data_IF_151523978038
#
_entry.id   IF_151523978038
#
_cell.length_a   1.000
_cell.length_b   1.000
_cell.length_c   1.000
_cell.angle_alpha   90.00
_cell.angle_beta   90.00
_cell.angle_gamma   90.00
#
_symmetry.space_group_name_H-M   'P 1'
#
loop_
_entity.id
_entity.type
_entity.pdbx_description
1 polymer ?
#
# COMPACT_ATOMS: atom_id res chain seq x y z
N UNK A 1 -21.58 -2.69 0.77
CA UNK A 1 -20.40 -2.63 0.14
C UNK A 1 -19.66 -3.06 -0.74
N UNK A 2 -19.08 -2.21 -1.75
CA UNK A 2 -18.14 -2.50 -3.29
C UNK A 2 -17.09 -3.32 -2.45
N UNK A 3 -17.03 -4.00 -3.02
CA UNK A 3 -15.71 -5.16 -2.79
C UNK A 3 -14.22 -5.21 -3.53
N UNK A 4 -15.39 -4.71 -4.67
CA UNK A 4 -13.68 -4.90 -5.35
C UNK A 4 -13.93 -3.13 -6.24
N UNK A 5 -12.15 -2.67 -6.09
CA UNK A 5 -12.01 -1.54 -6.97
C UNK A 5 -11.44 -1.82 -8.41
N UNK A 6 -12.17 -0.90 -9.34
CA UNK A 6 -11.65 -1.13 -10.62
C UNK A 6 -11.14 -0.27 -11.20
N UNK A 7 -9.91 -0.31 -12.79
CA UNK A 7 -9.46 0.65 -13.01
C UNK A 7 -10.36 2.42 -13.23
N UNK A 8 -11.29 1.94 -12.96
CA UNK A 8 -12.42 3.34 -13.53
C UNK A 8 -12.70 3.52 -12.18
N UNK A 9 -12.95 2.83 -11.10
CA UNK A 9 -12.69 3.52 -9.92
C UNK A 9 -11.69 4.34 -9.10
N UNK A 10 -10.48 3.75 -9.55
CA UNK A 10 -9.43 4.41 -9.09
C UNK A 10 -9.35 5.58 -10.21
N UNK A 11 -9.53 5.47 -11.51
CA UNK A 11 -9.62 7.12 -12.20
C UNK A 11 -10.29 8.12 -11.90
N UNK A 12 -11.37 7.78 -11.85
CA UNK A 12 -12.94 8.21 -11.18
C UNK A 12 -12.64 8.78 -9.75
N UNK A 13 -11.70 8.54 -8.88
CA UNK A 13 -11.05 9.50 -7.81
C UNK A 13 -10.66 10.54 -8.38
N UNK A 14 -10.86 11.83 -7.33
CA UNK A 14 -10.23 12.87 -7.76
C UNK A 14 -8.52 12.87 -7.29
N UNK A 15 -8.11 11.95 -6.41
CA UNK A 15 -6.94 11.86 -6.19
C UNK A 15 -6.59 10.77 -6.84
N UNK A 16 -7.17 9.63 -7.16
CA UNK A 16 -6.35 8.66 -8.18
C UNK A 16 -6.76 9.09 -9.51
N UNK A 17 -7.06 10.09 -10.26
CA UNK A 17 -6.69 10.28 -11.73
C UNK A 17 -5.68 11.15 -11.53
N UNK A 18 -4.88 11.77 -10.67
CA UNK A 18 -3.89 12.53 -10.93
C UNK A 18 -2.26 11.33 -11.13
N UNK A 19 -2.75 10.17 -10.74
CA UNK A 19 -1.91 9.04 -11.48
C UNK A 19 -2.19 8.43 -12.71
N UNK A 20 -3.22 9.13 -13.30
CA UNK A 20 -2.96 8.13 -14.86
C UNK A 20 -2.03 7.85 -15.58
N UNK A 21 -1.02 8.99 -15.25
CA UNK A 21 0.11 8.45 -16.04
C UNK A 21 1.04 6.49 -15.48
N UNK A 22 0.58 6.92 -14.11
CA UNK A 22 1.19 5.21 -13.41
C UNK A 22 -0.18 4.22 -14.25
N UNK A 23 -1.06 4.55 -14.34
CA UNK A 23 -1.84 3.71 -13.97
C UNK A 23 -1.77 3.39 -15.99
N UNK A 24 -0.82 4.08 -16.46
CA UNK A 24 -1.38 4.25 -18.13
C UNK A 24 -0.03 3.22 -18.43
N UNK A 25 1.53 3.46 -17.26
CA UNK A 25 2.75 3.02 -17.77
C UNK A 25 2.80 1.14 -17.67
N UNK A 26 3.23 0.53 -18.80
CA UNK A 26 2.91 -0.90 -18.76
C UNK A 26 4.01 -1.46 -18.31
N UNK A 27 4.82 -0.55 -17.93
CA UNK A 27 5.63 -1.13 -16.61
C UNK A 27 4.98 -1.22 -15.04
N UNK A 28 4.47 -0.27 -14.94
CA UNK A 28 3.89 -0.42 -13.67
C UNK A 28 2.78 -1.78 -13.46
N UNK A 29 2.27 -2.28 -14.44
CA UNK A 29 1.13 -2.79 -14.33
C UNK A 29 0.23 -3.10 -13.63
N UNK A 30 -0.35 -1.78 -13.85
CA UNK A 30 -1.70 -1.00 -12.75
C UNK A 30 -3.06 -2.44 -12.46
N UNK A 31 -3.15 -2.99 -13.58
CA UNK A 31 -3.58 -4.01 -13.85
C UNK A 31 -3.81 -5.20 -12.63
N UNK A 32 -2.18 -5.36 -12.34
CA UNK A 32 -1.95 -6.39 -11.04
C UNK A 32 -2.32 -5.90 -9.83
N UNK A 33 -1.89 -5.11 -9.72
CA UNK A 33 -1.80 -4.00 -8.37
C UNK A 33 -3.49 -3.82 -7.83
N UNK A 34 -4.06 -3.61 -9.06
CA UNK A 34 -5.91 -3.57 -8.43
C UNK A 34 -6.09 -5.15 -8.26
N UNK A 35 -6.13 -5.73 -8.99
CA UNK A 35 -6.17 -7.22 -9.07
C UNK A 35 -5.47 -8.01 -7.51
N UNK A 36 -4.81 -7.87 -7.07
CA UNK A 36 -3.43 -8.77 -6.04
C UNK A 36 -4.35 -7.10 -4.73
N UNK A 37 -5.07 -6.14 -4.50
CA UNK A 37 -5.49 -5.71 -3.72
C UNK A 37 -7.23 -5.91 -3.65
N UNK A 38 -8.03 -6.69 -4.39
CA UNK A 38 -8.82 -6.63 -4.62
C UNK A 38 -9.14 -8.09 -3.98
N UNK A 39 -8.19 -8.55 -3.36
CA UNK A 39 -8.15 -10.22 -2.77
C UNK A 39 -8.93 -9.55 -1.37
N UNK A 40 -9.92 -10.67 -0.52
CA UNK A 40 -11.01 -9.78 0.12
C UNK A 40 -9.57 -10.40 1.54
N UNK A 41 -8.63 -11.39 1.92
CA UNK A 41 -8.14 -11.65 2.94
C UNK A 41 -6.95 -10.08 2.94
N UNK A 42 -6.32 -9.90 1.93
CA UNK A 42 -5.90 -8.73 1.95
C UNK A 42 -6.56 -7.46 2.38
N UNK A 43 -7.65 -7.21 2.02
CA UNK A 43 -8.53 -6.02 2.78
C UNK A 43 -8.64 -5.86 4.15
N UNK A 44 -9.30 -7.67 4.71
CA UNK A 44 -9.05 -7.63 5.81
C UNK A 44 -8.03 -7.23 6.88
N UNK A 45 -6.74 -8.07 5.94
CA UNK A 45 -5.43 -7.01 6.79
C UNK A 45 -5.26 -5.86 6.91
N UNK A 46 -5.96 -4.93 5.70
CA UNK A 46 -5.83 -3.41 6.42
C UNK A 46 -6.01 -3.32 7.34
N UNK A 47 -7.81 -3.85 7.34
CA UNK A 47 -8.36 -2.75 8.39
C UNK A 47 -7.51 -3.72 9.87
N UNK A 48 -7.46 -4.74 9.96
CA UNK A 48 -6.54 -5.22 11.07
C UNK A 48 -5.69 -4.74 11.90
N UNK A 49 -4.44 -4.34 10.55
CA UNK A 49 -3.43 -2.86 11.16
C UNK A 49 -4.06 -2.30 11.82
N UNK A 50 -4.72 -1.42 11.51
CA UNK A 50 -5.73 -0.07 12.35
C UNK A 50 -5.95 -0.60 13.79
N UNK A 51 -6.94 -1.21 13.52
CA UNK A 51 -7.94 -2.12 14.67
C UNK A 51 -6.93 -2.61 15.76
N UNK A 52 -6.23 -3.74 15.64
CA UNK A 52 -5.93 -4.82 16.41
C UNK A 52 -4.10 -4.10 16.85
N UNK A 53 -3.07 -3.58 16.04
CA UNK A 53 -1.81 -3.18 15.36
C UNK A 53 -1.90 -1.81 16.07
N UNK A 54 -2.32 -1.06 16.31
CA UNK A 54 -2.40 0.67 15.96
C UNK A 54 -1.27 0.85 14.92
N UNK A 55 -1.22 0.31 13.14
CA UNK A 55 -0.18 0.73 12.98
C UNK A 55 -1.37 0.92 11.30
N UNK A 56 -0.69 1.88 10.16
CA UNK A 56 -1.30 2.80 8.84
C UNK A 56 -1.95 1.12 8.62
N UNK A 57 -2.87 1.18 7.74
CA UNK A 57 -3.43 0.39 6.97
C UNK A 57 -2.57 -0.34 6.09
N UNK A 58 -1.50 0.48 5.27
CA UNK A 58 -0.79 -0.51 4.47
C UNK A 58 0.26 -1.45 5.33
N UNK A 59 0.84 -1.12 6.21
CA UNK A 59 1.16 -2.44 6.91
C UNK A 59 0.85 -3.67 7.46
N UNK A 60 -0.29 -3.82 7.11
CA UNK A 60 -1.02 -5.16 7.22
C UNK A 60 -0.98 -6.01 5.79
N UNK A 61 -0.32 -5.36 5.11
CA UNK A 61 -0.54 -6.33 3.91
C UNK A 61 1.08 -5.90 3.12
N UNK A 62 2.15 -5.25 3.68
CA UNK A 62 3.19 -4.61 2.99
C UNK A 62 4.27 -5.65 2.62
N UNK A 63 4.63 -6.40 3.67
CA UNK A 63 5.53 -7.46 4.03
C UNK A 63 4.97 -8.69 2.59
N UNK A 64 3.59 -8.96 2.52
CA UNK A 64 3.14 -9.40 1.23
C UNK A 64 3.21 -9.08 -0.20
N UNK A 65 2.86 -8.02 -0.20
CA UNK A 65 3.01 -6.72 -1.61
C UNK A 65 4.74 -6.87 -1.54
N UNK A 66 5.62 -6.45 -1.03
CA UNK A 66 7.37 -6.90 -1.03
C UNK A 66 7.68 -7.97 -1.98
N UNK A 67 6.78 -9.15 -1.35
CA UNK A 67 7.29 -10.48 -1.50
C UNK A 67 6.58 -10.70 -3.40
N UNK A 68 5.94 -10.00 -3.99
CA UNK A 68 5.16 -10.20 -4.98
C UNK A 68 6.78 -9.94 -6.26
N UNK A 69 6.65 -10.97 -6.83
CA UNK A 69 7.55 -10.86 -8.61
C UNK A 69 7.45 -9.17 -9.35
N UNK A 70 5.80 -9.05 -9.29
CA UNK A 70 5.77 -7.86 -9.71
C UNK A 70 6.37 -6.24 -9.33
N UNK A 71 5.86 -6.22 -7.99
CA UNK A 71 7.01 -5.18 -7.11
C UNK A 71 8.24 -4.98 -7.03
N UNK A 72 9.25 -6.61 -6.32
CA UNK A 72 10.10 -6.68 -6.78
C UNK A 72 10.52 -6.02 -7.92
N UNK A 73 10.39 -6.22 -9.45
CA UNK A 73 10.84 -6.21 -10.51
C UNK A 73 10.56 -5.02 -10.51
N UNK A 74 9.54 -4.06 -10.51
CA UNK A 74 9.17 -3.19 -10.84
C UNK A 74 10.51 -1.96 -10.35
N UNK A 75 10.67 -2.40 -8.98
CA UNK A 75 11.05 -1.35 -7.94
C UNK A 75 12.54 -1.76 -7.90
N UNK A 76 12.73 -2.29 -8.37
CA UNK A 76 14.47 -3.05 -8.74
C UNK A 76 14.82 -2.62 -9.56
N UNK A 77 13.90 -1.57 -10.54
CA UNK A 77 15.07 -1.29 -12.08
C UNK A 77 14.56 0.45 -12.33
N UNK A 78 13.59 0.74 -11.45
CA UNK A 78 13.16 2.53 -11.77
C UNK A 78 13.80 3.10 -10.95
N UNK A 79 13.89 4.56 -11.42
CA UNK A 79 14.34 5.69 -11.25
C UNK A 79 13.94 5.86 -9.35
N UNK A 80 14.11 6.66 -8.56
CA UNK A 80 13.55 7.15 -7.25
C UNK A 80 12.30 7.89 -7.86
N UNK A 81 12.35 8.98 -8.16
CA UNK A 81 11.06 9.51 -8.79
C UNK A 81 9.70 8.77 -9.70
N UNK A 82 10.21 7.96 -10.54
CA UNK A 82 9.09 7.01 -10.95
C UNK A 82 8.49 6.24 -9.52
N UNK A 83 9.40 5.09 -8.82
CA UNK A 83 9.11 4.71 -7.45
C UNK A 83 8.66 5.64 -6.31
N UNK A 84 8.37 6.51 -6.11
CA UNK A 84 7.55 7.45 -5.51
C UNK A 84 6.90 7.60 -6.06
N UNK A 85 6.43 7.86 -7.19
CA UNK A 85 4.97 8.57 -7.92
C UNK A 85 3.98 6.93 -7.82
N UNK A 86 4.78 5.54 -8.19
CA UNK A 86 3.70 4.50 -7.65
C UNK A 86 3.90 4.01 -6.76
N UNK A 87 4.13 4.98 -5.07
CA UNK A 87 4.44 4.34 -3.85
C UNK A 87 2.92 5.52 -3.91
N UNK A 88 2.85 6.47 -4.20
CA UNK A 88 2.16 7.56 -3.92
C UNK A 88 0.55 7.15 -4.70
N UNK A 89 0.72 6.61 -5.85
CA UNK A 89 -0.67 6.18 -6.46
C UNK A 89 -1.67 4.82 -5.51
N UNK A 90 -0.34 3.87 -5.01
CA UNK A 90 -0.85 2.77 -4.38
C UNK A 90 -1.27 3.48 -3.03
N UNK A 91 -0.85 4.50 -2.67
CA UNK A 91 -1.50 4.82 -1.23
C UNK A 91 -3.16 4.95 -1.48
N UNK A 92 -3.45 5.60 -2.63
CA UNK A 92 -4.74 6.16 -3.24
C UNK A 92 -5.41 4.92 -3.04
N UNK A 93 -5.05 4.00 -3.88
CA UNK A 93 -5.47 2.63 -4.04
C UNK A 93 -6.23 2.39 -2.89
N UNK A 94 -4.74 1.93 -2.13
CA UNK A 94 -5.39 1.52 -0.04
C UNK A 94 -6.73 2.20 -0.05
N UNK A 95 -6.35 3.57 0.32
CA UNK A 95 -7.55 4.58 0.18
C UNK A 95 -8.98 4.27 -0.08
N UNK A 96 -8.67 3.93 -1.46
CA UNK A 96 -10.34 3.78 -1.87
C UNK A 96 -11.03 2.22 -1.52
N UNK A 97 -9.77 1.28 -1.47
CA UNK A 97 -10.76 -0.26 -0.51
C UNK A 97 -10.29 0.24 0.90
N UNK A 98 -9.83 0.99 2.29
CA UNK A 98 -10.51 1.25 3.16
C UNK A 98 -11.96 1.88 3.26
N UNK A 99 -11.99 2.37 1.96
CA UNK A 99 -13.10 3.62 2.13
C UNK A 99 -14.85 3.03 1.48
N UNK A 100 -14.13 2.31 0.89
CA UNK A 100 -15.33 0.77 0.15
C UNK A 100 -15.48 0.25 1.58
N UNK A 101 -14.98 0.09 2.41
CA UNK A 101 -15.58 -0.49 4.28
C UNK A 101 -15.84 -0.08 5.01
N UNK A 102 -16.17 1.39 4.59
CA UNK A 102 -16.75 2.46 5.81
C UNK A 102 -15.81 3.20 6.34
N UNK A 103 -14.49 3.32 6.05
CA UNK A 103 -12.90 4.03 6.82
C UNK A 103 -13.24 5.36 6.07
N UNK A 104 -12.37 6.45 6.98
CA UNK A 104 -12.22 7.69 6.93
C UNK A 104 -10.92 7.69 6.78
N UNK A 105 -10.03 8.70 5.76
CA UNK A 105 -8.64 8.86 6.20
C UNK A 105 -8.59 10.01 7.50
N UNK A 106 -7.46 9.80 8.12
CA UNK A 106 -7.40 11.12 8.98
C UNK A 106 -6.63 12.25 8.63
N UNK A 107 -5.69 12.16 7.36
CA UNK A 107 -5.26 13.44 7.07
C UNK A 107 -4.09 13.14 8.21
N UNK A 108 -3.70 11.95 8.42
CA UNK A 108 -2.59 12.48 9.36
C UNK A 108 -1.64 11.03 8.59
N UNK A 109 -0.31 10.97 8.49
CA UNK A 109 0.39 9.31 8.47
C UNK A 109 1.32 9.32 9.76
N UNK A 110 0.99 7.47 9.79
CA UNK A 110 1.87 7.04 11.10
C UNK A 110 2.86 6.12 10.25
N UNK A 111 3.45 5.63 11.75
CA UNK A 111 5.49 4.84 10.70
C UNK A 111 4.40 3.49 10.15
N UNK A 112 5.55 3.01 9.38
CA UNK A 112 5.13 1.83 8.98
C UNK A 112 6.44 0.74 9.11
N UNK A 113 6.92 1.11 10.83
CA UNK A 113 7.38 0.38 11.40
C UNK A 113 8.83 1.49 11.83
N UNK A 114 9.56 0.96 13.33
CA UNK A 114 10.49 1.74 14.10
C UNK A 114 11.79 1.59 13.89
N UNK A 115 13.01 1.75 12.89
CA UNK A 115 13.93 1.53 13.16
C UNK A 115 14.15 1.44 14.06
N UNK A 116 15.04 -0.52 14.57
CA UNK A 116 15.70 -0.93 15.27
C UNK A 116 16.96 -0.26 15.35
N UNK A 117 17.73 0.34 16.05
CA UNK A 117 18.66 0.72 15.73
C UNK A 117 20.02 -0.10 16.05
N UNK A 118 19.70 -1.22 16.73
CA UNK A 118 20.49 -2.31 16.97
C UNK A 118 20.41 -3.32 15.48
N UNK A 119 19.56 -3.68 14.49
CA UNK A 119 19.47 -4.17 13.87
C UNK A 119 20.43 -4.45 12.61
N UNK A 120 21.07 -5.45 12.35
CA UNK A 120 22.41 -5.62 11.85
C UNK A 120 22.00 -6.31 9.79
N UNK A 121 20.79 -6.51 10.15
CA UNK A 121 20.35 -6.66 8.73
C UNK A 121 20.52 -8.48 8.12
N UNK A 122 20.78 -9.51 9.09
CA UNK A 122 20.71 -10.34 9.11
C UNK A 122 19.83 -11.25 10.11
N UNK A 123 18.64 -11.62 9.89
CA UNK A 123 17.65 -12.09 10.77
C UNK A 123 16.29 -12.23 10.16
N UNK A 124 15.80 -13.51 10.33
CA UNK A 124 14.26 -14.01 9.63
C UNK A 124 12.73 -12.70 10.52
N UNK A 125 12.53 -11.78 9.35
CA UNK A 125 11.38 -11.01 9.25
C UNK A 125 10.31 -10.76 10.05
N UNK A 126 10.86 -11.86 11.33
CA UNK A 126 9.12 -12.39 11.96
C UNK A 126 9.23 -11.24 13.34
N UNK A 127 9.37 -10.38 13.60
CA UNK A 127 8.99 -9.33 14.73
C UNK A 127 7.99 -8.29 14.43
N UNK A 128 7.52 -7.34 15.33
CA UNK A 128 6.19 -6.92 15.65
C UNK A 128 6.17 -5.47 15.11
N UNK A 129 7.32 -5.05 14.27
CA UNK A 129 7.71 -4.00 13.37
C UNK A 129 8.49 -4.11 12.22
N UNK A 130 7.53 -4.91 11.20
CA UNK A 130 8.04 -5.03 9.95
C UNK A 130 8.62 -4.04 8.96
N UNK A 131 9.85 -3.85 9.12
CA UNK A 131 10.92 -2.76 7.67
C UNK A 131 10.04 -3.24 6.58
N UNK A 132 9.21 -1.78 5.76
CA UNK A 132 9.47 -1.72 5.20
C UNK A 132 10.11 -1.35 3.99
N UNK A 133 10.75 -2.03 2.89
CA UNK A 133 11.86 -1.87 1.70
C UNK A 133 11.52 -0.95 1.45
N UNK A 134 10.74 -0.13 1.03
CA UNK A 134 9.94 0.86 0.35
C UNK A 134 9.18 2.03 0.34
N UNK A 135 8.63 2.00 1.85
CA UNK A 135 7.60 3.17 2.51
C UNK A 135 8.63 3.07 3.67
N UNK A 136 8.26 4.68 4.29
CA UNK A 136 8.39 5.01 5.68
C UNK A 136 7.00 5.34 6.53
N UNK A 137 6.37 5.79 5.60
CA UNK A 137 4.78 6.30 6.94
C UNK A 137 3.70 5.92 5.62
N UNK A 138 2.84 5.73 6.04
CA UNK A 138 1.27 5.39 5.44
C UNK A 138 -0.01 6.53 6.24
N UNK A 139 -1.09 6.42 5.23
CA UNK A 139 -1.99 7.26 5.81
C UNK A 139 -2.74 6.64 6.83
N UNK A 140 -3.00 6.57 7.93
CA UNK A 140 -3.93 6.15 9.26
C UNK A 140 -5.17 6.83 8.84
N UNK A 141 -6.41 6.01 8.99
CA UNK A 141 -7.94 5.54 9.03
C UNK A 141 -8.65 5.42 10.49
N UNK A 142 -9.60 6.13 10.30
CA UNK A 142 -10.86 5.37 11.55
C UNK A 142 -11.69 5.29 10.99
N UNK A 143 -12.58 4.46 11.50
CA UNK A 143 -13.84 4.05 11.07
C UNK A 143 -15.11 4.81 12.17
#
# INVERSE_FOLDING_TARGET
MKSTITMEDFLGDGQGRRFADVASDPHVRWDKWIAWLNDRARQERLEMAEVHFDMPALAGILRELEAEPFVRDYFGRRSAAAALRTKQALGVLVKLHMEARGWSTTGTKGPLGRRDPNYSGRGEHNGPRSFSRYWQSAERYRR
#
